data_IF_376961321897
#
_entry.id   IF_376961321897
#
_cell.length_a   1.000
_cell.length_b   1.000
_cell.length_c   1.000
_cell.angle_alpha   90.00
_cell.angle_beta   90.00
_cell.angle_gamma   90.00
#
_symmetry.space_group_name_H-M   'P 1'
#
loop_
_entity.id
_entity.type
_entity.pdbx_description
1 polymer ?
#
# COMPACT_ATOMS: atom_id res chain seq x y z
N UNK A 1 -23.00 -21.06 8.55
CA UNK A 1 -22.77 -19.89 9.59
C UNK A 1 -21.49 -19.73 9.19
N UNK A 2 -20.32 -20.61 9.16
CA UNK A 2 -18.80 -20.25 8.45
C UNK A 2 -18.96 -19.45 7.64
N UNK A 3 -19.01 -19.78 6.71
CA UNK A 3 -18.64 -19.07 5.07
C UNK A 3 -19.09 -17.62 5.53
N UNK A 4 -20.20 -17.49 5.81
CA UNK A 4 -20.66 -15.74 5.87
C UNK A 4 -20.03 -15.17 6.62
N UNK A 5 -19.28 -15.77 7.98
CA UNK A 5 -18.40 -15.04 8.68
C UNK A 5 -17.10 -14.59 8.26
N UNK A 6 -16.39 -15.73 7.21
CA UNK A 6 -15.38 -15.49 6.68
C UNK A 6 -15.37 -14.68 5.63
N UNK A 7 -16.19 -14.27 4.30
CA UNK A 7 -16.91 -13.31 3.64
C UNK A 7 -16.34 -11.90 4.36
N UNK A 8 -17.20 -11.65 5.81
CA UNK A 8 -17.49 -10.60 5.99
C UNK A 8 -16.16 -10.17 7.11
N UNK A 9 -15.55 -10.95 7.17
CA UNK A 9 -13.59 -11.12 7.87
C UNK A 9 -13.16 -10.09 6.78
N UNK A 10 -13.56 -11.02 5.53
CA UNK A 10 -12.33 -10.43 4.05
C UNK A 10 -12.46 -9.05 3.78
N UNK A 11 -14.37 -8.95 3.94
CA UNK A 11 -15.13 -7.52 3.38
C UNK A 11 -14.74 -6.30 4.22
N UNK A 12 -14.30 -6.69 5.92
CA UNK A 12 -13.81 -5.58 6.69
C UNK A 12 -12.24 -5.23 6.69
N UNK A 13 -11.56 -6.93 6.06
CA UNK A 13 -9.96 -6.04 6.15
C UNK A 13 -9.63 -5.58 4.53
N UNK A 14 -10.69 -5.58 3.46
CA UNK A 14 -10.41 -4.81 2.43
C UNK A 14 -11.23 -3.11 2.64
N UNK A 15 -11.80 -2.95 3.22
CA UNK A 15 -12.25 -1.78 3.70
C UNK A 15 -11.19 -0.81 4.92
N UNK A 16 -10.57 -1.32 5.82
CA UNK A 16 -9.41 -1.46 6.52
C UNK A 16 -7.96 -1.03 5.43
N UNK A 17 -8.34 -2.11 4.40
CA UNK A 17 -6.86 -1.69 3.51
C UNK A 17 -7.39 -0.45 2.66
N UNK A 18 -8.14 -0.29 2.28
CA UNK A 18 -8.95 1.19 1.46
C UNK A 18 -8.53 2.47 2.89
N UNK A 19 -9.00 2.07 3.53
CA UNK A 19 -8.80 3.27 4.41
C UNK A 19 -7.49 3.66 4.23
N UNK A 20 -6.89 2.67 5.08
CA UNK A 20 -5.05 3.08 4.93
C UNK A 20 -4.50 3.62 4.04
N UNK A 21 -5.12 2.88 2.47
CA UNK A 21 -4.11 3.69 1.15
C UNK A 21 -4.43 4.88 1.04
N UNK A 22 -6.01 5.51 1.70
CA UNK A 22 -6.31 6.84 1.59
C UNK A 22 -5.38 7.62 2.03
N UNK A 23 -5.26 7.12 3.49
CA UNK A 23 -4.59 8.05 4.28
C UNK A 23 -3.19 8.26 3.89
N UNK A 24 -2.53 7.20 3.60
CA UNK A 24 -1.42 7.18 2.35
C UNK A 24 -1.34 7.87 1.77
N UNK A 25 -2.13 7.91 0.19
CA UNK A 25 -2.32 8.55 -0.43
C UNK A 25 -2.27 10.24 -0.43
N UNK A 26 -3.15 10.85 0.91
CA UNK A 26 -3.50 11.54 1.65
C UNK A 26 -2.01 12.45 1.92
N UNK A 27 -1.37 11.65 2.47
CA UNK A 27 -0.11 12.40 3.25
C UNK A 27 0.97 12.03 1.54
N UNK A 28 0.96 11.63 0.81
CA UNK A 28 1.65 11.63 -0.81
C UNK A 28 1.14 12.88 -1.29
N UNK A 29 -0.30 13.22 -1.43
CA UNK A 29 -0.57 14.23 -2.10
C UNK A 29 0.09 15.44 -1.77
N UNK A 30 0.09 16.06 -0.17
CA UNK A 30 0.79 17.26 0.57
C UNK A 30 2.01 17.17 0.07
N UNK A 31 2.72 15.88 0.25
CA UNK A 31 3.87 16.29 -0.26
C UNK A 31 4.53 16.50 -1.61
N UNK A 32 3.52 15.76 -2.77
CA UNK A 32 3.82 16.18 -3.68
C UNK A 32 3.31 17.43 -4.43
N UNK A 33 2.41 17.85 -3.77
CA UNK A 33 2.22 19.63 -4.13
C UNK A 33 3.21 20.43 -3.38
N UNK A 34 3.94 20.31 -2.88
CA UNK A 34 5.42 20.98 -2.31
C UNK A 34 6.65 20.36 -3.68
N UNK A 35 6.61 19.23 -3.70
CA UNK A 35 7.56 18.81 -5.18
C UNK A 35 7.22 19.83 -6.25
N UNK A 36 5.79 19.86 -6.60
CA UNK A 36 5.51 20.33 -7.89
C UNK A 36 5.33 22.19 -7.65
N UNK A 37 4.98 22.86 -6.84
CA UNK A 37 5.18 24.08 -6.49
C UNK A 37 6.82 24.41 -6.31
N UNK A 38 7.33 23.95 -5.62
CA UNK A 38 8.58 24.11 -5.74
C UNK A 38 9.41 23.73 -6.79
N UNK A 39 9.21 22.53 -7.52
CA UNK A 39 10.06 22.33 -8.93
C UNK A 39 9.48 23.67 -9.79
N UNK A 40 8.34 23.96 -10.33
CA UNK A 40 7.49 25.36 -11.15
C UNK A 40 8.71 26.24 -10.42
N UNK A 41 8.65 26.43 -9.03
CA UNK A 41 9.40 28.01 -8.80
C UNK A 41 10.58 27.93 -9.32
N UNK A 42 12.02 26.89 -9.31
CA UNK A 42 13.13 26.71 -9.58
C UNK A 42 13.46 26.79 -11.43
N UNK A 43 12.43 26.44 -11.88
CA UNK A 43 12.05 26.52 -13.57
C UNK A 43 11.44 28.38 -14.14
N UNK A 44 11.28 28.55 -12.75
CA UNK A 44 10.90 30.16 -13.10
C UNK A 44 9.16 30.26 -13.85
N UNK A 45 8.59 29.22 -13.22
CA UNK A 45 7.17 29.09 -13.90
C UNK A 45 6.31 29.69 -12.19
N UNK A 46 5.26 30.26 -12.56
CA UNK A 46 4.31 30.68 -11.72
C UNK A 46 2.87 29.87 -12.08
N UNK A 47 2.44 29.11 -11.77
CA UNK A 47 1.61 28.22 -12.11
C UNK A 47 0.81 28.18 -10.57
N UNK A 48 -1.02 28.56 -11.45
CA UNK A 48 -2.02 28.29 -10.54
C UNK A 48 -2.03 27.20 -9.53
N UNK A 49 -3.19 27.61 -8.17
CA UNK A 49 -2.78 26.69 -7.21
C UNK A 49 -3.55 25.34 -7.70
N UNK A 50 -4.34 25.58 -9.02
CA UNK A 50 -5.61 24.62 -9.09
C UNK A 50 -4.79 23.55 -10.41
N UNK A 51 -3.34 24.10 -11.09
CA UNK A 51 -2.53 23.54 -11.92
C UNK A 51 -1.94 22.33 -10.50
N UNK A 52 -1.29 23.06 -9.85
CA UNK A 52 -0.66 22.42 -8.90
C UNK A 52 -1.19 21.03 -7.98
N UNK A 53 -2.63 21.40 -7.47
CA UNK A 53 -3.26 20.44 -7.11
C UNK A 53 -3.90 19.05 -8.36
N UNK A 54 -4.06 19.81 -9.12
CA UNK A 54 -4.03 18.47 -10.60
C UNK A 54 -3.18 17.57 -10.61
N UNK A 55 -1.98 18.13 -10.90
CA UNK A 55 -0.72 17.40 -11.27
C UNK A 55 -0.34 16.97 -10.22
N UNK A 56 -0.48 17.50 -8.82
CA UNK A 56 0.15 16.54 -7.68
C UNK A 56 -0.88 15.33 -7.72
N UNK A 57 -2.30 15.34 -8.05
CA UNK A 57 -3.21 14.51 -8.07
C UNK A 57 -2.85 13.03 -8.80
N UNK A 58 -2.94 13.80 -10.38
CA UNK A 58 -2.33 12.67 -11.27
C UNK A 58 -0.97 12.11 -10.83
N UNK A 59 0.25 12.62 -10.30
CA UNK A 59 1.20 11.97 -10.10
C UNK A 59 0.53 10.82 -8.83
N UNK A 60 -0.08 11.24 -7.79
CA UNK A 60 -0.55 10.13 -6.53
C UNK A 60 -1.09 9.13 -7.18
N UNK A 61 -2.03 9.37 -8.62
CA UNK A 61 -2.92 8.38 -8.89
C UNK A 61 -1.81 7.04 -9.47
N UNK A 62 -0.90 8.08 -10.44
CA UNK A 62 -0.04 7.03 -11.44
C UNK A 62 0.54 6.04 -9.91
N UNK A 63 1.16 6.98 -8.86
CA UNK A 63 2.48 5.87 -7.83
C UNK A 63 1.09 4.91 -7.22
N UNK A 64 -0.22 5.08 -7.03
CA UNK A 64 -1.36 3.89 -6.64
C UNK A 64 -1.26 2.91 -7.52
N UNK A 65 -1.71 3.09 -9.06
CA UNK A 65 -2.18 2.27 -9.76
C UNK A 65 -0.73 1.53 -10.64
N UNK A 66 0.76 2.07 -10.49
CA UNK A 66 1.73 1.63 -10.69
C UNK A 66 2.36 0.43 -9.49
N UNK A 67 1.61 0.47 -8.32
CA UNK A 67 1.96 -0.30 -7.29
C UNK A 67 3.40 0.64 -6.37
N UNK A 68 3.15 1.42 -6.58
CA UNK A 68 4.24 2.13 -5.74
C UNK A 68 4.46 2.13 -4.37
N UNK A 69 3.03 1.81 -3.97
CA UNK A 69 2.47 1.48 -2.21
C UNK A 69 2.61 0.22 -1.98
N UNK A 70 2.70 -0.84 -2.85
CA UNK A 70 2.62 -2.07 -2.71
C UNK A 70 3.96 -2.53 -1.71
N UNK A 71 3.75 -2.79 -0.19
CA UNK A 71 4.69 -3.32 0.71
C UNK A 71 5.20 -4.38 -0.11
N UNK A 72 6.98 -4.38 -0.42
CA UNK A 72 7.59 -5.72 -0.65
C UNK A 72 7.28 -6.09 0.84
N UNK A 73 6.65 -7.01 1.11
CA UNK A 73 6.86 -8.03 2.34
C UNK A 73 7.91 -8.73 2.25
N UNK A 74 8.88 -7.99 2.49
CA UNK A 74 10.12 -8.92 2.66
C UNK A 74 10.55 -9.71 4.05
N UNK A 75 9.85 -10.26 4.42
CA UNK A 75 10.30 -10.71 6.11
C UNK A 75 8.95 -11.03 6.76
N UNK A 76 8.76 -12.44 6.79
CA UNK A 76 7.81 -12.82 7.74
C UNK A 76 7.25 -14.75 7.23
N UNK A 77 8.00 -15.62 6.51
CA UNK A 77 7.96 -16.59 6.87
C UNK A 77 8.92 -16.92 8.22
N UNK A 78 8.50 -17.12 9.29
CA UNK A 78 8.79 -17.72 10.37
C UNK A 78 8.05 -18.49 11.10
N UNK A 79 8.00 -19.68 11.42
CA UNK A 79 7.19 -20.59 11.90
C UNK A 79 5.93 -21.11 10.99
N UNK A 80 6.37 -21.76 10.14
CA UNK A 80 5.41 -23.35 9.87
C UNK A 80 6.30 -24.24 9.68
N UNK A 81 6.63 -24.72 10.46
CA UNK A 81 7.56 -26.24 10.49
C UNK A 81 7.48 -27.09 11.39
N UNK A 82 5.85 -27.28 11.70
CA UNK A 82 5.57 -28.25 12.23
C UNK A 82 5.94 -29.62 12.39
N UNK A 83 7.14 -30.21 12.97
CA UNK A 83 7.08 -31.35 13.93
C UNK A 83 6.95 -32.34 12.80
N UNK A 84 7.40 -32.76 11.65
CA UNK A 84 7.46 -34.24 11.22
C UNK A 84 8.70 -35.04 12.15
N UNK A 85 7.98 -35.33 13.50
CA UNK A 85 8.79 -36.33 13.84
C UNK A 85 8.65 -37.59 13.09
N UNK A 86 9.80 -37.81 12.19
CA UNK A 86 10.01 -39.67 11.53
C UNK A 86 10.11 -40.21 12.66
N UNK A 87 8.93 -41.33 13.12
CA UNK A 87 8.77 -42.28 13.72
C UNK A 87 9.77 -43.23 13.16
N UNK A 88 10.70 -43.36 13.27
CA UNK A 88 11.85 -44.29 13.06
C UNK A 88 11.22 -45.92 14.13
N UNK A 89 10.44 -46.66 12.81
CA UNK A 89 10.35 -48.32 13.35
C UNK A 89 11.07 -48.49 12.30
N UNK A 90 12.68 -48.72 12.05
CA UNK A 90 13.33 -49.46 10.94
C UNK A 90 13.67 -50.54 12.24
N UNK A 91 12.62 -51.90 12.36
CA UNK A 91 13.19 -53.04 12.74
C UNK A 91 14.36 -53.44 13.43
N UNK A 92 14.67 -53.64 14.79
CA UNK A 92 15.29 -54.63 14.84
C UNK A 92 14.34 -55.28 16.10
#
# INVERSE_FOLDING_TARGET
MSSIRRILRGLLASVVGIVVIGLLATIVFTVAIFVVSTGAGLAGYDPSADFVVLSAALVVVSVILTGGFTPRLSGGSSEDDSSDTFDDRTFN
#
